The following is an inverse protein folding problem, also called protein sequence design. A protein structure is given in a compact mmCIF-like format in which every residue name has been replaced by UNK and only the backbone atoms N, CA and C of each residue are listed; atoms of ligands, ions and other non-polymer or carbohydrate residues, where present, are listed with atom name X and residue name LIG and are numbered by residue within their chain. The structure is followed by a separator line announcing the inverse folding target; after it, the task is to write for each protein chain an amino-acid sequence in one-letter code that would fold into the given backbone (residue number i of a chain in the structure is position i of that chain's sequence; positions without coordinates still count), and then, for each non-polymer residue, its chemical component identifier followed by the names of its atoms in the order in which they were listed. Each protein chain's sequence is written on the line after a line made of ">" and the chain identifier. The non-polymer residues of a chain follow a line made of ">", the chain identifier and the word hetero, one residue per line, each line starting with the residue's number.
data_IF_368368652592
#
_entry.id   IF_368368652592
#
_cell.length_a   1.000
_cell.length_b   1.000
_cell.length_c   1.000
_cell.angle_alpha   90.00
_cell.angle_beta   90.00
_cell.angle_gamma   90.00
#
_symmetry.space_group_name_H-M   'P 1'
#
loop_
_entity.id
_entity.type
_entity.pdbx_description
1 polymer ?
#
# COMPACT_ATOMS: atom_id res chain seq x y z
N UNK A 1 61.46 16.77 38.16
CA UNK A 1 62.41 17.02 37.31
C UNK A 1 62.49 15.69 36.46
N UNK A 2 63.09 15.68 35.43
CA UNK A 2 62.79 14.55 34.74
C UNK A 2 63.74 13.30 34.97
N UNK A 3 63.65 12.42 35.22
CA UNK A 3 64.86 10.85 35.71
C UNK A 3 64.85 10.69 34.69
N UNK A 4 66.35 9.72 34.40
CA UNK A 4 66.73 8.41 33.38
C UNK A 4 65.23 7.58 33.83
N UNK A 5 65.01 6.67 33.10
CA UNK A 5 63.84 6.01 32.88
C UNK A 5 62.36 5.87 32.56
N UNK A 6 61.80 7.09 33.06
CA UNK A 6 60.50 7.88 32.43
C UNK A 6 60.16 7.40 30.84
N UNK A 7 58.79 6.43 30.97
CA UNK A 7 58.31 6.57 29.77
C UNK A 7 58.17 7.64 28.97
N UNK A 8 58.15 7.89 27.51
CA UNK A 8 57.59 8.76 26.99
C UNK A 8 56.07 9.86 27.73
N UNK A 9 55.31 8.87 27.92
CA UNK A 9 54.65 9.11 28.47
C UNK A 9 54.27 10.07 29.79
N UNK A 10 55.14 9.62 30.48
CA UNK A 10 55.04 9.76 31.75
C UNK A 10 55.54 11.33 31.96
N UNK A 11 56.80 11.62 31.03
CA UNK A 11 57.66 12.87 30.75
C UNK A 11 56.34 14.02 30.16
N UNK A 12 55.43 14.00 28.96
CA UNK A 12 54.38 14.67 28.37
C UNK A 12 53.68 15.06 29.77
N UNK A 13 53.11 13.83 30.67
CA UNK A 13 52.02 14.56 31.58
C UNK A 13 52.56 15.33 32.65
N UNK A 14 53.80 15.36 33.19
CA UNK A 14 54.91 15.47 34.11
C UNK A 14 54.69 17.76 33.17
N UNK A 15 55.21 17.81 32.24
CA UNK A 15 54.91 18.83 31.76
C UNK A 15 53.82 19.60 30.86
N UNK A 16 52.73 19.14 30.88
CA UNK A 16 51.65 19.93 29.80
C UNK A 16 50.46 19.13 30.81
N UNK A 17 50.53 19.20 32.07
CA UNK A 17 49.50 18.36 33.54
C UNK A 17 47.94 18.29 33.18
N UNK A 18 47.55 18.82 31.59
CA UNK A 18 46.43 19.22 31.63
C UNK A 18 45.82 19.00 29.84
N UNK A 19 46.96 18.49 29.22
CA UNK A 19 46.64 18.30 28.22
C UNK A 19 45.96 16.77 27.40
N UNK A 20 45.95 16.07 28.48
CA UNK A 20 45.79 14.78 28.25
C UNK A 20 44.00 14.79 28.04
N UNK A 21 43.48 15.44 28.99
CA UNK A 21 42.05 15.69 29.24
C UNK A 21 41.65 16.85 28.60
N UNK A 22 42.27 17.86 28.26
CA UNK A 22 41.67 18.69 27.13
C UNK A 22 41.85 18.60 25.92
N UNK A 23 42.71 17.43 25.70
CA UNK A 23 42.54 17.06 23.92
C UNK A 23 41.28 16.15 23.68
N UNK A 24 41.13 15.65 25.02
CA UNK A 24 39.63 14.87 25.00
C UNK A 24 38.40 15.63 24.63
N UNK A 25 38.70 16.76 25.63
CA UNK A 25 37.05 17.71 25.62
C UNK A 25 37.07 18.79 23.94
N UNK A 26 38.45 19.49 23.77
CA UNK A 26 38.87 20.64 22.45
C UNK A 26 39.04 19.51 21.25
N UNK A 27 38.18 18.55 20.83
CA UNK A 27 37.94 17.49 20.02
C UNK A 27 37.03 18.95 18.23
N UNK A 28 37.99 19.95 18.58
CA UNK A 28 37.53 20.89 17.34
C UNK A 28 37.63 20.22 16.14
N UNK A 29 38.26 19.34 15.41
CA UNK A 29 37.88 18.59 14.39
C UNK A 29 36.44 17.93 14.45
N UNK A 30 35.77 17.15 15.40
CA UNK A 30 34.41 16.73 15.31
C UNK A 30 33.21 17.65 15.16
N UNK A 31 33.77 18.49 16.54
CA UNK A 31 32.95 19.59 16.21
C UNK A 31 32.72 19.85 15.55
N UNK A 32 33.41 20.61 14.29
CA UNK A 32 33.05 20.74 13.06
C UNK A 32 32.46 20.16 12.22
N UNK A 33 32.92 19.14 12.31
CA UNK A 33 32.42 18.07 11.66
C UNK A 33 30.79 17.66 11.93
N UNK A 34 30.49 17.70 13.21
CA UNK A 34 29.21 17.56 13.61
C UNK A 34 28.43 19.21 13.54
N UNK A 35 28.71 19.72 13.44
CA UNK A 35 28.49 21.41 13.15
C UNK A 35 28.39 21.27 11.60
N UNK A 36 29.31 20.64 10.03
CA UNK A 36 28.94 20.55 9.16
C UNK A 36 27.97 19.88 8.33
N UNK A 37 28.09 18.39 9.25
CA UNK A 37 26.87 17.36 9.60
C UNK A 37 25.50 17.73 9.31
N UNK A 38 25.23 18.25 10.46
CA UNK A 38 24.22 19.24 11.16
C UNK A 38 23.43 19.88 10.34
N UNK A 39 24.62 20.96 9.64
CA UNK A 39 24.17 22.12 8.30
C UNK A 39 23.56 21.47 7.27
N UNK A 40 24.37 20.47 6.93
CA UNK A 40 23.89 19.74 5.83
C UNK A 40 22.66 18.93 5.54
N UNK A 41 22.15 18.21 6.83
CA UNK A 41 21.22 17.55 7.00
C UNK A 41 19.87 18.87 7.64
N UNK A 42 20.21 20.06 7.76
CA UNK A 42 19.28 21.14 7.51
C UNK A 42 19.12 21.83 6.31
N UNK A 43 20.21 21.91 5.37
CA UNK A 43 19.64 22.72 4.29
C UNK A 43 19.07 21.21 3.18
N UNK A 44 19.26 20.03 3.38
CA UNK A 44 18.68 19.12 3.07
C UNK A 44 17.44 18.95 3.25
N UNK A 45 16.79 18.88 4.27
CA UNK A 45 15.33 18.68 4.77
C UNK A 45 14.56 19.69 4.26
N UNK A 46 15.20 21.10 4.48
CA UNK A 46 14.83 22.73 4.46
C UNK A 46 14.58 22.56 2.35
N UNK A 47 15.27 21.70 1.98
CA UNK A 47 15.43 22.04 0.30
C UNK A 47 14.49 20.99 -0.10
N UNK A 48 13.90 19.50 0.51
CA UNK A 48 13.20 18.85 0.39
C UNK A 48 11.39 19.20 0.32
N UNK A 49 11.67 19.91 1.51
CA UNK A 49 10.04 20.53 2.36
C UNK A 49 10.04 21.61 0.95
N UNK A 50 10.45 22.80 0.67
CA UNK A 50 10.72 23.70 -0.08
C UNK A 50 9.98 22.59 -2.05
N UNK A 51 10.21 21.40 -1.82
CA UNK A 51 10.47 20.93 -3.01
C UNK A 51 9.05 20.66 -3.22
N UNK A 52 8.33 20.15 -2.40
CA UNK A 52 7.38 18.81 -1.74
C UNK A 52 6.24 20.03 -1.74
N UNK A 53 6.46 21.26 -1.54
CA UNK A 53 5.47 22.70 -1.66
C UNK A 53 5.61 23.21 -2.95
N UNK A 54 6.40 23.56 -3.85
CA UNK A 54 6.20 23.29 -4.87
C UNK A 54 5.50 21.85 -6.52
N UNK A 55 5.37 21.11 -5.62
CA UNK A 55 4.96 19.60 -6.01
C UNK A 55 3.30 19.97 -6.03
N UNK A 56 3.22 20.27 -4.49
CA UNK A 56 1.65 20.46 -4.05
C UNK A 56 1.17 21.76 -4.62
N UNK A 57 1.55 22.80 -4.98
CA UNK A 57 1.78 23.69 -5.92
C UNK A 57 1.00 23.16 -7.37
N UNK A 58 1.94 22.53 -7.85
CA UNK A 58 2.04 21.99 -9.16
C UNK A 58 0.37 21.13 -9.74
N UNK A 59 0.12 20.05 -8.42
CA UNK A 59 -1.02 19.21 -8.32
C UNK A 59 -2.09 20.35 -8.13
N UNK A 60 -2.23 21.01 -7.56
CA UNK A 60 -3.32 22.29 -7.80
C UNK A 60 -3.55 22.92 -8.78
N UNK A 61 -2.23 23.05 -9.38
CA UNK A 61 -2.38 24.10 -10.44
C UNK A 61 -2.70 23.25 -12.26
N UNK A 62 -2.83 21.90 -11.87
CA UNK A 62 -2.76 20.76 -13.01
C UNK A 62 -4.22 19.81 -12.31
N UNK A 63 -4.87 20.36 -11.54
CA UNK A 63 -5.74 19.36 -11.22
C UNK A 63 -5.72 17.75 -10.90
N UNK A 64 -4.45 17.64 -10.40
CA UNK A 64 -4.39 16.22 -9.99
C UNK A 64 -4.99 15.81 -8.53
N UNK A 65 -5.47 14.81 -8.69
CA UNK A 65 -6.28 14.43 -8.03
C UNK A 65 -5.80 13.42 -6.73
N UNK A 66 -4.70 12.63 -7.20
CA UNK A 66 -3.82 11.83 -6.37
C UNK A 66 -2.63 11.25 -6.87
N UNK A 67 -1.88 11.18 -5.61
CA UNK A 67 -0.33 11.30 -5.80
C UNK A 67 -0.12 10.10 -5.11
N UNK A 68 1.12 8.99 -5.62
CA UNK A 68 1.90 7.77 -5.17
C UNK A 68 3.18 8.91 -4.40
N UNK A 69 3.62 8.33 -3.16
CA UNK A 69 4.84 7.92 -2.63
C UNK A 69 6.01 7.24 -3.09
N UNK A 70 6.94 8.00 -3.57
CA UNK A 70 7.83 7.08 -4.55
C UNK A 70 9.26 7.57 -3.71
N UNK A 71 9.27 6.13 -2.97
CA UNK A 71 10.96 5.81 -2.98
C UNK A 71 11.98 5.75 -3.17
N UNK A 72 13.01 5.98 -2.90
CA UNK A 72 14.56 6.03 -3.27
C UNK A 72 15.14 4.41 -2.82
N UNK A 73 16.19 4.25 -3.95
CA UNK A 73 16.60 2.80 -3.53
C UNK A 73 17.06 2.80 -2.21
N UNK A 74 17.28 1.42 -1.39
CA UNK A 74 17.65 1.43 -0.05
C UNK A 74 16.54 2.61 1.59
N UNK A 75 15.47 3.07 0.89
CA UNK A 75 14.69 3.97 1.47
C UNK A 75 14.19 3.25 2.83
N UNK A 76 14.01 3.33 4.38
CA UNK A 76 14.04 3.36 5.59
C UNK A 76 12.28 2.48 5.37
N UNK A 77 11.97 1.70 6.50
CA UNK A 77 10.57 1.01 6.31
C UNK A 77 9.80 2.01 6.92
N UNK A 78 9.29 2.93 7.38
CA UNK A 78 8.62 3.96 7.53
C UNK A 78 8.54 4.97 5.84
N UNK A 79 9.31 4.84 4.83
CA UNK A 79 8.99 5.13 3.38
C UNK A 79 8.36 4.29 2.58
N UNK A 80 9.21 3.19 2.73
CA UNK A 80 8.15 1.87 1.93
C UNK A 80 6.78 1.45 3.03
N UNK A 81 6.50 2.04 4.08
CA UNK A 81 5.13 1.58 3.66
C UNK A 81 3.66 3.09 3.16
N UNK A 82 4.58 3.89 3.38
CA UNK A 82 4.44 4.89 2.78
C UNK A 82 3.98 4.81 1.46
N UNK A 83 4.88 4.62 0.84
CA UNK A 83 4.60 3.77 -0.79
C UNK A 83 4.09 2.98 -0.85
N UNK A 84 3.24 1.77 -0.25
CA UNK A 84 3.06 0.85 -0.28
C UNK A 84 0.98 1.37 0.31
N UNK A 85 1.40 2.37 1.05
CA UNK A 85 -0.44 2.79 1.42
C UNK A 85 -1.06 3.60 0.82
N UNK A 86 -0.25 4.30 -0.20
CA UNK A 86 -0.84 5.61 -1.04
C UNK A 86 -1.91 4.80 -2.21
N UNK A 87 -2.67 5.29 -3.20
CA UNK A 87 -2.37 6.34 -3.66
C UNK A 87 -3.07 6.99 -2.58
N UNK A 88 -2.67 8.70 -2.79
CA UNK A 88 -2.80 9.38 -2.13
C UNK A 88 -3.89 10.94 -1.83
N UNK A 89 -4.84 11.19 -1.72
CA UNK A 89 -5.47 12.16 -1.82
C UNK A 89 -4.59 13.68 -2.00
N UNK A 90 -4.77 14.08 -3.29
CA UNK A 90 -3.90 15.96 -3.10
C UNK A 90 -4.91 17.07 -2.05
N UNK A 91 -4.09 17.44 -1.61
CA UNK A 91 -5.09 18.39 -0.41
C UNK A 91 -5.78 17.86 0.65
N UNK A 92 -5.98 16.33 0.68
CA UNK A 92 -6.56 16.10 2.17
C UNK A 92 -4.99 16.30 3.25
N UNK A 93 -5.48 16.53 4.83
CA UNK A 93 -4.90 16.64 5.79
C UNK A 93 -4.16 15.66 6.08
N UNK A 94 -4.44 14.08 5.77
CA UNK A 94 -4.25 13.06 6.04
C UNK A 94 -2.91 12.74 5.33
N UNK A 95 -2.97 13.10 4.04
CA UNK A 95 -2.04 12.67 2.88
C UNK A 95 -0.39 13.07 3.21
N UNK A 96 0.53 12.50 3.42
CA UNK A 96 1.85 12.17 3.99
C UNK A 96 2.44 13.35 2.79
N UNK A 97 3.67 14.13 3.68
CA UNK A 97 3.91 15.54 3.01
C UNK A 97 5.85 14.76 3.14
N UNK A 98 6.68 15.42 2.36
CA UNK A 98 8.02 15.69 2.78
C UNK A 98 8.81 16.81 3.26
N UNK A 99 9.04 16.61 4.32
CA UNK A 99 9.79 15.82 5.32
C UNK A 99 9.34 15.51 6.13
N UNK A 100 7.87 16.27 6.64
CA UNK A 100 7.18 15.99 7.51
C UNK A 100 6.32 14.51 7.99
N UNK A 101 5.77 14.14 7.18
CA UNK A 101 5.44 12.31 7.02
C UNK A 101 6.44 11.64 7.00
N UNK A 102 7.81 11.65 6.56
CA UNK A 102 8.90 11.06 6.59
C UNK A 102 9.92 11.24 8.44
N UNK A 103 10.69 11.76 7.52
CA UNK A 103 12.18 11.86 8.23
C UNK A 103 12.72 13.18 7.95
N UNK A 104 13.82 13.89 8.97
CA UNK A 104 14.62 14.70 8.40
C UNK A 104 15.65 14.02 7.64
N UNK A 105 15.94 14.58 6.14
CA UNK A 105 17.14 14.61 5.07
C UNK A 105 16.41 12.78 4.40
N UNK A 106 14.82 13.05 4.54
CA UNK A 106 14.35 12.26 3.47
C UNK A 106 14.44 12.58 2.16
N UNK A 107 14.49 12.20 1.07
CA UNK A 107 14.53 11.91 -0.77
C UNK A 107 13.62 11.36 -1.57
N UNK A 108 12.51 11.07 -0.71
CA UNK A 108 11.22 10.60 -1.01
C UNK A 108 10.79 11.76 -1.85
N UNK A 109 9.73 11.23 -2.77
CA UNK A 109 9.08 12.13 -3.78
C UNK A 109 7.46 11.96 -3.73
N UNK A 110 6.51 12.64 -3.81
CA UNK A 110 5.78 12.94 -4.66
C UNK A 110 5.07 12.62 -6.07
N UNK A 111 4.80 11.95 -5.89
CA UNK A 111 4.51 12.00 -7.73
C UNK A 111 3.06 11.81 -8.26
N UNK A 112 2.61 12.61 -9.09
CA UNK A 112 1.31 12.70 -9.15
C UNK A 112 0.87 11.41 -10.11
N UNK A 113 -0.48 10.77 -9.97
CA UNK A 113 -0.96 9.49 -10.99
C UNK A 113 -2.31 10.23 -11.25
N UNK A 114 -2.58 10.10 -12.54
CA UNK A 114 -3.80 10.23 -13.07
C UNK A 114 -4.26 8.94 -12.76
N UNK A 115 -5.03 8.75 -11.35
CA UNK A 115 -6.00 8.11 -11.55
C UNK A 115 -6.81 8.44 -12.34
N UNK A 116 -7.20 7.99 -13.41
CA UNK A 116 -8.23 7.68 -14.58
C UNK A 116 -8.49 5.84 -14.01
N UNK A 117 -8.58 5.79 -12.56
CA UNK A 117 -8.74 4.49 -11.84
C UNK A 117 -10.61 4.88 -11.97
N UNK A 118 -11.03 3.89 -13.27
CA UNK A 118 -12.61 3.50 -12.87
C UNK A 118 -13.34 2.87 -14.34
N UNK A 119 -12.39 3.32 -15.25
CA UNK A 119 -13.57 3.05 -16.50
C UNK A 119 -13.01 2.71 -17.58
N UNK A 120 -11.76 2.63 -17.73
CA UNK A 120 -10.96 2.14 -18.94
C UNK A 120 -10.93 0.90 -19.60
N UNK A 121 -11.43 0.17 -18.16
CA UNK A 121 -11.22 -1.76 -18.89
C UNK A 121 -12.54 -1.96 -18.27
N UNK A 122 -13.75 -1.54 -17.89
CA UNK A 122 -15.20 -1.76 -17.74
C UNK A 122 -15.62 -2.45 -18.35
N UNK A 123 -15.97 -3.97 -17.99
CA UNK A 123 -16.68 -5.04 -18.75
C UNK A 123 -18.28 -5.10 -18.46
N UNK A 124 -18.92 -4.53 -19.52
CA UNK A 124 -20.63 -4.93 -19.45
C UNK A 124 -20.99 -3.08 -18.77
N UNK A 125 -21.69 -3.69 -17.44
CA UNK A 125 -22.38 -2.26 -17.12
C UNK A 125 -22.88 -3.25 -15.25
N UNK A 126 -22.97 -2.43 -14.32
CA UNK A 126 -23.19 -2.50 -12.90
C UNK A 126 -24.31 -2.68 -12.78
N UNK A 127 -25.91 -3.17 -13.12
CA UNK A 127 -26.53 -3.85 -12.99
C UNK A 127 -26.65 -5.10 -12.82
N UNK A 128 -26.64 -6.19 -11.05
CA UNK A 128 -26.66 -7.07 -10.98
C UNK A 128 -28.26 -7.52 -11.06
N UNK A 129 -27.71 -8.94 -12.15
CA UNK A 129 -29.10 -9.80 -12.32
C UNK A 129 -29.67 -10.96 -10.94
N UNK A 130 -30.52 -10.33 -10.43
CA UNK A 130 -31.17 -10.89 -9.08
C UNK A 130 -31.75 -12.20 -9.30
N UNK A 131 -32.01 -12.46 -10.54
CA UNK A 131 -32.14 -14.14 -10.88
C UNK A 131 -30.92 -15.00 -10.61
N UNK A 132 -29.78 -14.41 -11.39
CA UNK A 132 -28.60 -15.28 -11.39
C UNK A 132 -28.36 -15.27 -9.98
N UNK A 133 -28.06 -14.10 -9.16
CA UNK A 133 -27.57 -14.27 -7.66
C UNK A 133 -28.59 -15.07 -7.16
N UNK A 134 -29.56 -15.56 -7.08
CA UNK A 134 -30.47 -16.48 -6.52
C UNK A 134 -30.29 -17.75 -6.78
N UNK A 135 -29.80 -17.73 -8.32
CA UNK A 135 -28.96 -19.30 -9.01
C UNK A 135 -28.45 -20.25 -7.69
N UNK A 136 -28.87 -21.65 -7.63
CA UNK A 136 -27.62 -22.25 -7.36
C UNK A 136 -26.28 -22.82 -8.17
N UNK A 137 -26.59 -22.23 -9.12
CA UNK A 137 -25.25 -22.03 -10.04
C UNK A 137 -24.22 -20.94 -9.45
N UNK A 138 -24.50 -19.47 -9.00
CA UNK A 138 -24.10 -18.68 -8.48
C UNK A 138 -23.98 -19.20 -6.45
N UNK A 139 -24.64 -19.59 -6.34
CA UNK A 139 -24.53 -19.85 -4.49
C UNK A 139 -23.79 -20.84 -4.65
N UNK A 140 -23.21 -22.07 -4.94
CA UNK A 140 -22.41 -23.24 -5.64
C UNK A 140 -20.71 -22.41 -6.13
N UNK A 141 -20.51 -21.35 -6.04
CA UNK A 141 -19.38 -21.06 -6.46
C UNK A 141 -18.41 -20.83 -4.63
N UNK A 142 -19.51 -20.52 -3.44
CA UNK A 142 -18.74 -19.71 -2.58
C UNK A 142 -18.32 -21.75 -1.91
N UNK A 143 -18.91 -22.40 -2.30
CA UNK A 143 -18.90 -23.91 -1.59
C UNK A 143 -17.54 -24.58 -0.88
N UNK A 144 -16.33 -23.90 -1.78
CA UNK A 144 -15.20 -24.71 -1.59
C UNK A 144 -14.33 -23.96 -1.65
N UNK A 145 -14.57 -22.44 -1.14
CA UNK A 145 -13.69 -21.12 -0.57
C UNK A 145 -12.76 -21.81 0.76
N UNK A 146 -13.20 -22.40 1.27
CA UNK A 146 -12.40 -22.90 2.74
C UNK A 146 -12.85 -24.21 3.06
N UNK A 147 -12.48 -24.67 4.05
CA UNK A 147 -13.01 -26.01 4.20
C UNK A 147 -13.52 -25.50 5.59
N UNK A 148 -14.71 -24.90 5.69
CA UNK A 148 -15.86 -24.62 6.70
C UNK A 148 -16.86 -24.53 6.06
N UNK A 149 -17.72 -25.05 5.89
CA UNK A 149 -19.34 -24.74 5.45
C UNK A 149 -19.81 -23.48 5.77
N UNK A 150 -20.06 -23.04 7.29
CA UNK A 150 -20.02 -21.67 7.69
C UNK A 150 -19.49 -20.82 7.45
N UNK A 151 -18.23 -20.83 6.86
CA UNK A 151 -17.31 -19.48 6.85
C UNK A 151 -18.26 -19.31 5.25
N UNK A 152 -18.29 -20.63 4.17
CA UNK A 152 -18.42 -20.63 2.91
C UNK A 152 -20.02 -19.88 2.83
N UNK A 153 -20.23 -19.79 3.37
CA UNK A 153 -21.93 -19.55 3.84
C UNK A 153 -22.33 -17.98 4.00
N UNK A 154 -21.31 -17.55 4.95
CA UNK A 154 -20.96 -15.83 5.67
C UNK A 154 -20.78 -15.36 4.21
N UNK A 155 -19.64 -15.80 3.87
CA UNK A 155 -19.31 -15.17 2.52
C UNK A 155 -19.90 -15.09 1.52
N UNK A 156 -21.14 -16.10 0.95
CA UNK A 156 -22.00 -15.98 -0.43
C UNK A 156 -23.22 -14.75 0.37
N UNK A 157 -23.29 -15.11 2.02
CA UNK A 157 -24.58 -14.24 2.41
C UNK A 157 -24.22 -12.36 2.07
N UNK A 158 -23.27 -12.39 2.39
CA UNK A 158 -22.47 -10.43 2.47
C UNK A 158 -21.65 -10.41 0.58
N UNK A 159 -22.00 -11.47 0.00
CA UNK A 159 -21.43 -11.00 -1.47
C UNK A 159 -23.16 -11.07 -2.30
N UNK A 160 -23.96 -11.38 -1.57
CA UNK A 160 -25.42 -11.39 -2.13
C UNK A 160 -25.68 -9.84 -1.55
N UNK A 161 -25.74 -9.35 -0.23
CA UNK A 161 -25.74 -8.00 0.39
C UNK A 161 -25.06 -7.09 -0.12
N UNK A 162 -23.79 -6.75 -0.72
CA UNK A 162 -23.27 -5.67 -1.48
C UNK A 162 -23.41 -5.77 -2.88
N UNK A 163 -23.83 -7.06 -3.19
CA UNK A 163 -24.62 -6.97 -4.57
C UNK A 163 -25.68 -5.93 -4.61
N UNK A 164 -26.50 -6.69 -3.70
CA UNK A 164 -27.84 -5.87 -4.04
C UNK A 164 -28.22 -4.26 -3.45
N UNK A 165 -27.00 -4.08 -2.81
CA UNK A 165 -26.79 -3.02 -2.35
C UNK A 165 -26.29 -1.54 -3.49
N UNK A 166 -25.46 -2.23 -3.80
CA UNK A 166 -24.45 -1.34 -4.77
C UNK A 166 -25.21 -1.59 -6.30
N UNK A 167 -25.80 -2.70 -6.77
CA UNK A 167 -26.75 -2.58 -8.51
C UNK A 167 -26.76 -1.23 -8.60
N UNK A 168 -26.69 -0.68 -10.00
CA UNK A 168 -26.83 0.25 -10.86
C UNK A 168 -25.96 1.28 -10.04
N UNK A 169 -24.88 1.05 -9.03
CA UNK A 169 -24.11 2.18 -8.64
C UNK A 169 -22.51 2.10 -8.96
N UNK A 170 -21.22 2.86 -9.30
CA UNK A 170 -19.99 2.70 -9.79
C UNK A 170 -19.54 2.62 -7.54
N UNK A 171 -20.11 2.15 -6.47
CA UNK A 171 -19.62 1.98 -5.08
C UNK A 171 -19.43 0.46 -4.97
N UNK A 172 -18.26 0.45 -4.10
CA UNK A 172 -17.80 -0.37 -3.39
C UNK A 172 -18.23 -0.91 -1.99
N UNK A 173 -18.26 -1.81 -1.39
CA UNK A 173 -18.49 -2.33 -0.16
C UNK A 173 -17.38 -3.05 -0.09
N UNK A 174 -16.88 -3.20 1.00
CA UNK A 174 -15.75 -3.92 1.91
C UNK A 174 -15.75 -4.80 3.25
N UNK A 175 -15.97 -5.90 3.10
CA UNK A 175 -16.21 -6.67 4.57
C UNK A 175 -14.99 -7.63 5.13
N UNK A 176 -14.50 -7.45 6.17
CA UNK A 176 -13.12 -8.39 6.75
C UNK A 176 -14.05 -9.35 7.46
N UNK A 177 -13.25 -10.33 7.33
CA UNK A 177 -14.52 -11.86 8.04
C UNK A 177 -12.85 -12.69 8.94
N UNK A 178 -13.30 -12.88 10.38
CA UNK A 178 -12.24 -13.20 10.96
C UNK A 178 -12.24 -15.13 10.26
N UNK A 179 -11.42 -15.98 10.92
CA UNK A 179 -11.71 -17.49 10.59
C UNK A 179 -12.41 -18.25 10.91
N UNK A 180 -13.10 -17.62 11.30
CA UNK A 180 -15.02 -18.17 11.99
C UNK A 180 -15.97 -17.71 11.04
N UNK A 181 -15.58 -16.51 9.83
CA UNK A 181 -16.73 -16.47 9.24
C UNK A 181 -17.35 -15.40 9.95
N UNK A 182 -17.27 -14.49 10.98
CA UNK A 182 -17.72 -13.39 11.67
C UNK A 182 -17.46 -11.94 11.11
N UNK A 183 -18.16 -11.28 10.53
CA UNK A 183 -17.72 -9.74 10.24
C UNK A 183 -16.98 -8.61 11.01
N UNK A 184 -15.19 -8.17 11.11
CA UNK A 184 -15.01 -7.65 12.07
C UNK A 184 -14.77 -6.38 11.74
N UNK A 185 -14.76 -6.04 10.32
CA UNK A 185 -14.77 -4.63 9.66
C UNK A 185 -16.01 -4.62 8.53
N UNK A 186 -16.38 -3.75 8.32
CA UNK A 186 -17.37 -3.45 6.99
C UNK A 186 -16.83 -1.47 6.82
N UNK A 187 -16.55 -1.23 5.84
CA UNK A 187 -16.47 -0.33 4.73
C UNK A 187 -17.48 0.00 3.70
N UNK A 188 -18.52 1.28 3.82
CA UNK A 188 -19.15 1.51 2.53
C UNK A 188 -18.50 2.33 2.03
N UNK A 189 -17.99 2.91 0.55
CA UNK A 189 -17.49 3.68 -0.86
C UNK A 189 -18.85 4.40 -0.72
N UNK A 190 -18.49 5.21 -1.30
CA UNK A 190 -19.76 6.21 -2.00
C UNK A 190 -20.04 5.98 -3.07
N UNK A 191 -21.57 6.10 -3.85
CA UNK A 191 -21.70 5.54 -4.59
C UNK A 191 -21.43 6.25 -5.88
N UNK A 192 -20.52 6.79 -6.29
CA UNK A 192 -19.98 7.57 -7.40
C UNK A 192 -18.30 7.20 -7.31
N UNK A 193 -17.66 6.51 -6.40
CA UNK A 193 -16.50 6.33 -6.22
C UNK A 193 -15.99 4.87 -6.24
N UNK A 194 -15.30 4.14 -7.22
CA UNK A 194 -15.03 3.06 -7.48
C UNK A 194 -13.47 2.73 -6.37
N UNK A 195 -13.95 2.66 -5.08
CA UNK A 195 -12.54 2.76 -3.97
C UNK A 195 -13.30 2.60 -2.29
N UNK A 196 -12.82 1.59 -1.91
CA UNK A 196 -12.83 1.66 -0.47
C UNK A 196 -12.24 0.85 0.71
N UNK A 197 -11.79 1.69 1.63
CA UNK A 197 -10.46 2.19 2.20
C UNK A 197 -11.17 2.10 3.85
N UNK A 198 -9.99 1.21 4.39
CA UNK A 198 -9.54 0.73 5.79
C UNK A 198 -8.45 1.60 6.58
N UNK A 199 -8.98 2.40 7.24
CA UNK A 199 -7.60 2.99 8.21
C UNK A 199 -6.69 2.37 8.58
N UNK A 200 -5.18 2.75 8.56
CA UNK A 200 -3.86 1.89 8.97
C UNK A 200 -4.41 1.88 10.45
N UNK A 201 -4.89 2.70 11.54
CA UNK A 201 -5.39 2.35 12.66
C UNK A 201 -5.91 0.91 12.87
N UNK A 202 -6.84 1.24 12.26
CA UNK A 202 -8.09 -0.30 12.09
C UNK A 202 -7.18 -1.47 11.80
N UNK A 203 -6.43 -1.18 10.83
CA UNK A 203 -5.62 -2.32 9.95
C UNK A 203 -5.00 -3.05 11.23
N UNK A 204 -4.12 -2.04 12.02
CA UNK A 204 -3.33 -2.66 13.04
C UNK A 204 -4.03 -3.51 14.12
N UNK A 205 -4.87 -2.46 14.83
CA UNK A 205 -5.56 -3.46 15.56
C UNK A 205 -6.23 -4.82 14.86
N UNK A 206 -6.75 -4.78 13.70
CA UNK A 206 -7.14 -6.24 13.68
C UNK A 206 -6.44 -7.37 13.05
N UNK A 207 -4.95 -6.80 12.72
CA UNK A 207 -3.80 -7.48 13.14
C UNK A 207 -3.15 -8.16 14.17
N UNK A 208 -3.18 -7.12 14.94
CA UNK A 208 -3.64 -7.37 16.59
C UNK A 208 -4.32 -8.40 17.48
N UNK A 209 -5.50 -8.04 17.23
CA UNK A 209 -6.36 -9.02 17.49
C UNK A 209 -6.28 -10.75 16.60
N UNK A 210 -6.66 -10.52 15.44
CA UNK A 210 -6.55 -11.95 15.00
C UNK A 210 -6.12 -12.16 14.23
N UNK A 211 -4.57 -11.63 14.25
CA UNK A 211 -3.13 -12.42 13.65
C UNK A 211 -3.13 -12.18 11.92
N UNK A 212 -1.91 -12.37 11.41
CA UNK A 212 -1.73 -11.98 9.76
C UNK A 212 -2.33 -13.51 9.35
N UNK A 213 -2.66 -13.25 8.18
CA UNK A 213 -2.98 -14.70 7.46
C UNK A 213 -4.17 -15.84 7.97
N UNK A 214 -5.26 -15.06 9.11
CA UNK A 214 -6.34 -15.41 9.59
C UNK A 214 -6.92 -14.94 8.91
N UNK A 215 -7.50 -13.51 8.35
CA UNK A 215 -8.29 -12.98 7.99
C UNK A 215 -8.88 -12.82 6.70
N UNK A 216 -10.10 -12.95 5.83
CA UNK A 216 -10.48 -12.95 4.47
C UNK A 216 -11.34 -11.10 4.54
N UNK A 217 -10.53 -10.67 3.02
CA UNK A 217 -10.91 -9.47 2.39
C UNK A 217 -12.84 -10.11 1.69
N UNK A 218 -13.49 -9.14 1.71
CA UNK A 218 -14.22 -10.12 0.68
C UNK A 218 -14.70 -8.09 0.27
N UNK A 219 -14.58 -7.69 -1.43
CA UNK A 219 -15.93 -6.28 -1.78
C UNK A 219 -16.04 -6.60 -3.42
N UNK A 220 -16.87 -5.66 -3.76
CA UNK A 220 -17.58 -6.04 -5.15
C UNK A 220 -16.32 -4.67 -6.10
N UNK A 221 -16.47 -5.37 -7.48
CA UNK A 221 -16.26 -4.42 -8.41
C UNK A 221 -17.67 -3.88 -9.24
N UNK A 222 -18.02 -2.86 -9.39
CA UNK A 222 -19.11 -2.84 -10.07
C UNK A 222 -18.48 -2.38 -11.86
N UNK A 223 -17.05 -2.74 -11.74
CA UNK A 223 -16.75 -2.48 -13.16
C UNK A 223 -16.36 -3.74 -13.93
N UNK A 224 -16.52 -4.93 -12.90
CA UNK A 224 -16.87 -6.39 -13.48
C UNK A 224 -15.23 -6.45 -13.64
N UNK A 225 -14.17 -6.15 -13.51
CA UNK A 225 -12.80 -6.07 -13.72
C UNK A 225 -12.59 -7.71 -12.79
N UNK A 226 -11.36 -7.84 -12.87
CA UNK A 226 -10.73 -9.03 -11.91
C UNK A 226 -9.96 -8.28 -10.76
N UNK A 227 -9.32 -8.65 -9.93
CA UNK A 227 -8.90 -8.05 -8.72
C UNK A 227 -7.72 -6.89 -9.30
N UNK A 228 -6.90 -6.14 -9.15
CA UNK A 228 -6.39 -4.69 -9.64
C UNK A 228 -5.00 -4.52 -8.83
N UNK A 229 -3.99 -4.21 -8.73
CA UNK A 229 -3.01 -3.97 -8.05
C UNK A 229 -3.25 -3.26 -6.69
N UNK A 230 -4.20 -2.60 -6.64
CA UNK A 230 -4.59 -2.20 -5.66
C UNK A 230 -5.26 -3.70 -4.27
N UNK A 231 -5.74 -4.78 -5.22
CA UNK A 231 -6.40 -5.09 -4.41
C UNK A 231 -5.56 -6.31 -3.48
N UNK A 232 -4.27 -6.70 -4.70
CA UNK A 232 -3.34 -7.63 -4.12
C UNK A 232 -2.28 -6.46 -3.09
N UNK A 233 -2.29 -5.66 -2.57
CA UNK A 233 -1.11 -4.77 -2.32
C UNK A 233 -2.17 -4.16 -0.96
N UNK A 234 -3.25 -3.84 -1.01
CA UNK A 234 -4.15 -4.08 0.14
C UNK A 234 -4.11 -5.45 1.23
N UNK A 235 -4.25 -6.24 0.30
CA UNK A 235 -4.42 -7.83 0.59
C UNK A 235 -3.31 -8.16 1.62
N UNK A 236 -1.68 -7.62 0.94
CA UNK A 236 -0.78 -7.92 1.53
C UNK A 236 -0.61 -6.72 2.69
N UNK A 237 -0.93 -5.74 2.42
CA UNK A 237 -0.92 -4.43 3.89
C UNK A 237 -1.90 -5.10 4.98
N UNK A 238 -2.63 -5.53 4.58
CA UNK A 238 -3.48 -6.02 5.65
C UNK A 238 -3.92 -7.54 6.22
N UNK A 239 -2.60 -7.88 5.71
CA UNK A 239 -2.33 -9.42 6.06
C UNK A 239 -3.38 -10.44 5.88
N UNK A 240 -4.23 -10.27 4.90
CA UNK A 240 -4.95 -11.57 4.77
C UNK A 240 -4.49 -13.01 4.42
N UNK A 241 -5.22 -13.61 4.66
CA UNK A 241 -5.23 -15.19 4.27
C UNK A 241 -5.51 -15.19 2.68
N UNK A 242 -6.61 -14.73 2.20
CA UNK A 242 -6.59 -14.71 0.59
C UNK A 242 -7.58 -13.18 1.01
N UNK A 243 -8.09 -12.59 -0.39
CA UNK A 243 -9.29 -12.04 -0.76
C UNK A 243 -10.03 -12.82 -1.89
N UNK A 244 -11.58 -11.98 -1.82
CA UNK A 244 -12.53 -12.40 -2.84
C UNK A 244 -13.04 -10.93 -3.77
N UNK A 245 -12.66 -10.54 -4.40
CA UNK A 245 -13.77 -9.90 -5.38
C UNK A 245 -15.04 -10.43 -5.78
N UNK A 246 -16.13 -9.58 -6.00
CA UNK A 246 -17.23 -10.08 -6.55
C UNK A 246 -17.76 -9.08 -7.39
N UNK A 247 -18.08 -9.61 -8.77
CA UNK A 247 -18.39 -8.36 -9.43
C UNK A 247 -20.04 -8.51 -9.95
N UNK A 248 -20.38 -7.28 -10.41
CA UNK A 248 -22.22 -7.18 -10.42
C UNK A 248 -22.66 -7.98 -11.42
N UNK A 249 -21.70 -8.91 -12.06
CA UNK A 249 -21.87 -9.85 -13.60
C UNK A 249 -21.93 -11.20 -12.93
N UNK A 250 -21.91 -11.52 -11.54
CA UNK A 250 -21.85 -12.64 -10.75
C UNK A 250 -20.72 -13.23 -10.52
N UNK A 251 -19.22 -12.86 -11.53
CA UNK A 251 -18.36 -13.39 -11.57
C UNK A 251 -17.83 -13.54 -9.66
N UNK A 252 -16.73 -14.32 -9.19
CA UNK A 252 -16.18 -14.79 -8.06
C UNK A 252 -14.85 -14.97 -8.42
N UNK A 253 -14.07 -13.71 -7.63
CA UNK A 253 -12.37 -14.34 -7.79
C UNK A 253 -11.67 -14.47 -6.20
N UNK A 254 -11.39 -15.27 -6.44
CA UNK A 254 -10.35 -15.82 -4.84
C UNK A 254 -8.15 -15.18 -5.00
N UNK A 255 -8.51 -14.56 -4.63
CA UNK A 255 -6.97 -13.87 -5.12
C UNK A 255 -5.83 -13.85 -3.80
N UNK A 256 -4.67 -14.25 -3.77
CA UNK A 256 -3.82 -13.99 -2.68
C UNK A 256 -2.85 -13.00 -2.87
N UNK A 257 -1.92 -12.79 -1.53
CA UNK A 257 -0.68 -11.89 -1.95
C UNK A 257 0.49 -12.60 -1.68
N UNK A 258 1.64 -12.63 -2.04
CA UNK A 258 2.71 -13.12 -2.44
C UNK A 258 3.50 -12.63 -1.33
N UNK A 259 4.64 -13.60 -0.89
CA UNK A 259 5.59 -12.48 0.22
C UNK A 259 6.73 -11.86 0.03
N UNK A 260 6.59 -10.99 -1.52
CA UNK A 260 7.53 -10.02 -2.07
C UNK A 260 5.80 -9.08 -2.07
N UNK A 261 6.73 -8.00 -1.48
CA UNK A 261 6.38 -6.53 -1.59
C UNK A 261 5.81 -6.02 -2.95
N UNK A 262 5.08 -5.81 -3.91
CA UNK A 262 5.38 -4.76 -5.19
C UNK A 262 4.11 -3.79 -5.13
N UNK A 263 4.42 -2.69 -5.67
CA UNK A 263 3.93 -1.53 -6.05
C UNK A 263 2.48 -1.78 -6.84
N UNK A 264 1.65 -1.17 -6.49
CA UNK A 264 0.27 -1.61 -7.24
C UNK A 264 0.24 -1.23 -8.69
N UNK A 265 1.01 -0.21 -8.97
CA UNK A 265 1.65 0.33 -10.70
C UNK A 265 2.03 -0.71 -11.34
N UNK A 266 2.64 -1.47 -10.88
CA UNK A 266 3.69 -2.29 -11.71
C UNK A 266 2.30 -3.39 -12.17
N UNK A 267 1.51 -4.00 -11.26
CA UNK A 267 0.45 -4.65 -12.07
C UNK A 267 -0.11 -3.69 -13.05
N UNK A 268 -1.09 -2.75 -12.59
CA UNK A 268 -2.18 -2.04 -13.55
C UNK A 268 -1.49 -1.98 -14.96
N UNK A 269 0.18 -1.05 -14.66
CA UNK A 269 0.50 -1.18 -16.05
C UNK A 269 0.84 -2.38 -16.60
N UNK A 270 1.05 -3.53 -16.52
CA UNK A 270 1.27 -4.72 -17.32
C UNK A 270 0.01 -4.94 -17.54
N UNK A 271 -1.29 -5.33 -17.07
CA UNK A 271 -2.60 -4.97 -17.66
C UNK A 271 -2.49 -3.92 -18.75
N UNK A 272 -2.29 -2.50 -18.89
CA UNK A 272 -2.77 -1.52 -19.68
C UNK A 272 -2.13 -1.97 -20.82
N UNK A 273 -0.81 -2.54 -20.22
CA UNK A 273 0.44 -2.37 -21.92
C UNK A 273 0.16 -3.55 -22.33
N UNK A 274 -0.89 -4.68 -21.80
CA UNK A 274 -1.46 -6.10 -22.59
C UNK A 274 -2.29 -5.36 -23.57
N UNK A 275 -3.50 -4.63 -23.41
CA UNK A 275 -4.33 -4.16 -23.77
C UNK A 275 -3.82 -3.12 -24.95
N UNK A 276 -3.20 -2.59 -24.41
CA UNK A 276 -2.60 -1.29 -25.72
C UNK A 276 -2.17 -1.76 -26.77
N UNK A 277 -0.88 -2.88 -26.37
CA UNK A 277 -0.56 -3.78 -27.34
C UNK A 277 -0.96 -4.28 -28.39
N UNK A 278 -2.07 -4.89 -28.32
CA UNK A 278 -3.66 -5.73 -29.10
C UNK A 278 -3.59 -7.41 -28.94
N UNK A 279 -2.76 -7.46 -27.97
CA UNK A 279 -2.46 -8.91 -27.68
C UNK A 279 -3.84 -9.81 -27.12
N UNK A 280 -4.85 -8.77 -26.47
CA UNK A 280 -5.87 -9.12 -26.61
C UNK A 280 -7.28 -8.16 -26.69
N UNK A 281 -7.97 -8.17 -27.08
CA UNK A 281 -9.32 -7.47 -27.14
C UNK A 281 -10.17 -8.05 -25.74
N UNK A 282 -9.72 -9.28 -25.02
CA UNK A 282 -10.25 -9.47 -23.86
C UNK A 282 -9.82 -8.65 -22.62
N UNK A 283 -10.43 -8.15 -21.69
CA UNK A 283 -9.81 -7.56 -20.27
C UNK A 283 -9.52 -8.63 -19.65
N UNK A 284 -10.32 -9.48 -19.22
CA UNK A 284 -10.10 -10.69 -18.28
C UNK A 284 -8.02 -11.36 -18.78
N UNK A 285 -8.56 -11.99 -20.13
CA UNK A 285 -7.12 -12.43 -20.41
C UNK A 285 -6.07 -11.35 -19.96
N UNK A 286 -6.17 -10.27 -19.85
CA UNK A 286 -4.63 -9.54 -19.73
C UNK A 286 -4.79 -9.31 -18.44
N UNK A 287 -5.50 -9.51 -17.32
CA UNK A 287 -5.24 -9.45 -16.06
C UNK A 287 -4.77 -10.67 -15.55
N UNK A 288 -4.81 -12.23 -16.26
CA UNK A 288 -4.72 -13.61 -16.42
C UNK A 288 -3.11 -13.47 -16.65
N UNK A 289 -2.69 -12.81 -17.89
CA UNK A 289 -1.80 -12.82 -17.97
C UNK A 289 -0.53 -12.42 -17.59
N UNK A 290 -1.09 -10.92 -16.82
CA UNK A 290 -0.39 -10.16 -15.60
C UNK A 290 -0.10 -11.51 -14.63
N UNK A 291 -1.36 -11.88 -13.90
CA UNK A 291 -0.94 -12.47 -12.88
C UNK A 291 -0.01 -13.64 -12.95
N UNK A 292 0.17 -13.93 -14.36
CA UNK A 292 1.46 -15.47 -14.69
C UNK A 292 2.40 -14.77 -14.19
N UNK A 293 2.52 -13.72 -15.39
CA UNK A 293 3.82 -12.27 -15.75
C UNK A 293 4.05 -12.24 -14.16
N UNK A 294 3.54 -12.07 -13.69
CA UNK A 294 3.92 -11.52 -11.89
C UNK A 294 3.89 -12.67 -10.88
N UNK A 295 4.07 -13.73 -11.11
CA UNK A 295 4.11 -14.98 -10.21
C UNK A 295 5.10 -15.32 -9.47
N UNK A 296 5.93 -14.73 -9.90
CA UNK A 296 7.64 -14.69 -9.06
C UNK A 296 7.47 -13.55 -7.59
N UNK A 297 6.74 -12.90 -7.76
CA UNK A 297 6.21 -12.39 -5.99
C UNK A 297 4.97 -12.66 -5.68
N UNK A 298 4.45 -14.53 -5.85
CA UNK A 298 4.19 -14.92 -5.04
C UNK A 298 2.44 -14.86 -5.26
N UNK A 299 1.77 -13.90 -5.71
CA UNK A 299 0.27 -13.54 -6.26
C UNK A 299 -0.54 -14.94 -7.07
N UNK A 300 -1.66 -14.71 -6.59
CA UNK A 300 -2.57 -15.95 -7.34
C UNK A 300 -3.87 -14.99 -7.48
N UNK A 301 -4.40 -15.92 -8.37
CA UNK A 301 -6.01 -15.38 -8.55
C UNK A 301 -6.50 -16.84 -9.49
N UNK A 302 -7.93 -17.17 -8.70
CA UNK A 302 -8.45 -18.00 -9.10
C UNK A 302 -9.94 -17.46 -9.74
N UNK A 303 -11.06 -17.73 -10.63
CA UNK A 303 -11.95 -17.17 -10.81
C UNK A 303 -13.33 -18.79 -10.55
N UNK A 304 -14.18 -18.68 -10.12
CA UNK A 304 -14.47 -19.84 -9.41
C UNK A 304 -16.14 -19.83 -9.84
#
# INVERSE_FOLDING_TARGET
>A
MVSQGMRAEDIANHFYPGNAESMRADNIPKILRDATVKAKRTARTEAAAREDAIVEQTFKVNNVKYFNWIIEPGACQKCTLLAMSGPYKVGDEDSPRVPESSHPNCRCRRMSISVERGDKNRIGDNKVDFDFIDSDEFKSKFDNLTDDPKVNQQLRKYAIAMLTHRTGTDGEDSYIFDSAGNVVNKSFGNSNKLEVSVSSERVKELISEYGRGTMIGMHNHPTNVPPTGSDYTASGFRGYSFGIVVTHDGNIYKYSHGNRPFHQHLFDKNVEDIIKNGYTDDVERAYNETVKKLEGYGIKCEKL
#
